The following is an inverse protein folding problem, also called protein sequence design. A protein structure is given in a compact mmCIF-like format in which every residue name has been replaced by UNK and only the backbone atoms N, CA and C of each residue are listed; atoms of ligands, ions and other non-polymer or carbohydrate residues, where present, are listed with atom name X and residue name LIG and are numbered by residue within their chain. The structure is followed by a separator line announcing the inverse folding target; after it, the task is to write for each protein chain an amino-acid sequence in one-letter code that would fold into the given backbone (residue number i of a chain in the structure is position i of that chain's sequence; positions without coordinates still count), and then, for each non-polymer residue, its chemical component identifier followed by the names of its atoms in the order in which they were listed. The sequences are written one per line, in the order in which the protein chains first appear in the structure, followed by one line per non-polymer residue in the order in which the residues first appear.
data_IF_794707532353
#
_entry.id   IF_794707532353
#
_cell.length_a   1.000
_cell.length_b   1.000
_cell.length_c   1.000
_cell.angle_alpha   90.00
_cell.angle_beta   90.00
_cell.angle_gamma   90.00
#
_symmetry.space_group_name_H-M   'P 1'
#
loop_
_entity.id
_entity.type
_entity.pdbx_description
1 polymer ?
#
# COMPACT_ATOMS: atom_id res chain seq x y z
N UNK A 1 37.44 34.58 17.59
CA UNK A 1 36.06 33.62 17.61
C UNK A 1 34.92 34.51 17.28
N UNK A 2 34.31 34.71 16.60
CA UNK A 2 32.74 35.01 17.07
C UNK A 2 31.84 34.32 15.78
N UNK A 3 30.79 33.48 16.10
CA UNK A 3 30.14 32.97 15.45
C UNK A 3 28.98 33.76 14.71
N UNK A 4 28.87 33.30 13.75
CA UNK A 4 27.11 33.97 13.10
C UNK A 4 26.53 32.93 12.45
N UNK A 5 25.57 32.32 13.77
CA UNK A 5 24.48 31.53 13.05
C UNK A 5 23.47 32.30 13.61
N UNK A 6 22.78 32.89 12.35
CA UNK A 6 21.63 33.61 11.82
C UNK A 6 20.90 32.59 11.32
N UNK A 7 19.88 31.61 11.59
CA UNK A 7 18.73 31.05 10.78
C UNK A 7 17.70 31.18 12.02
N UNK A 8 17.21 32.84 12.11
CA UNK A 8 15.82 32.89 12.37
C UNK A 8 15.42 33.12 11.16
N UNK A 9 14.82 31.80 10.39
CA UNK A 9 13.35 31.91 9.74
C UNK A 9 12.23 32.11 10.62
N UNK A 10 12.07 33.47 10.55
CA UNK A 10 10.34 33.87 10.49
C UNK A 10 9.28 32.79 10.57
N UNK A 11 8.66 32.91 11.72
CA UNK A 11 7.32 31.87 11.30
C UNK A 11 6.49 31.95 10.31
N UNK A 12 6.51 30.97 9.29
CA UNK A 12 6.09 30.78 8.52
C UNK A 12 4.40 30.60 8.50
N UNK A 13 3.75 31.83 7.99
CA UNK A 13 2.26 31.73 8.15
C UNK A 13 1.44 30.49 9.05
N UNK A 14 0.86 30.73 9.76
CA UNK A 14 -0.08 29.48 10.33
C UNK A 14 -0.69 28.77 9.51
N UNK A 15 -0.99 29.23 8.26
CA UNK A 15 -1.49 28.50 7.66
C UNK A 15 -0.85 27.95 6.18
N UNK A 16 0.17 28.37 6.22
CA UNK A 16 0.93 27.59 5.59
C UNK A 16 1.63 26.28 6.16
N UNK A 17 2.08 26.61 7.20
CA UNK A 17 2.36 25.30 8.00
C UNK A 17 1.20 24.27 7.95
N UNK A 18 -0.50 24.72 8.44
CA UNK A 18 -1.18 23.97 8.41
C UNK A 18 -1.60 23.06 6.59
N UNK A 19 -1.28 23.88 5.46
CA UNK A 19 -1.34 23.09 4.21
C UNK A 19 0.13 22.12 4.01
N UNK A 20 0.68 22.45 4.61
CA UNK A 20 2.28 21.51 3.99
C UNK A 20 1.64 20.33 5.00
N UNK A 21 1.50 20.50 6.12
CA UNK A 21 1.19 18.91 7.12
C UNK A 21 -0.09 18.27 6.44
N UNK A 22 -1.26 18.88 5.71
CA UNK A 22 -2.27 18.60 5.08
C UNK A 22 -1.49 17.92 3.77
N UNK A 23 -0.58 18.52 3.11
CA UNK A 23 -0.23 17.43 1.93
C UNK A 23 0.81 16.43 2.27
N UNK A 24 1.78 16.67 3.59
CA UNK A 24 2.16 15.74 3.44
C UNK A 24 1.30 14.14 4.42
N UNK A 25 0.23 14.79 4.74
CA UNK A 25 -0.53 13.68 5.19
C UNK A 25 -1.27 12.74 3.87
N UNK A 26 -1.41 13.37 3.14
CA UNK A 26 -2.20 13.13 1.51
C UNK A 26 -0.72 12.20 1.17
N UNK A 27 0.42 12.32 1.22
CA UNK A 27 1.33 11.95 0.59
C UNK A 27 1.56 10.45 1.04
N UNK A 28 1.20 10.40 2.58
CA UNK A 28 1.15 9.14 3.60
C UNK A 28 0.40 8.54 2.78
N UNK A 29 -1.13 9.06 2.73
CA UNK A 29 -2.33 8.59 2.16
C UNK A 29 -2.02 7.76 0.80
N UNK A 30 -1.38 8.38 0.28
CA UNK A 30 -1.13 8.17 -1.32
C UNK A 30 0.08 6.76 -1.83
N UNK A 31 0.88 7.04 -0.46
CA UNK A 31 2.05 6.08 -0.92
C UNK A 31 1.38 4.58 -0.38
N UNK A 32 0.59 4.89 0.76
CA UNK A 32 0.08 3.94 1.54
C UNK A 32 -1.57 3.03 -0.05
N UNK A 33 -2.42 3.67 0.01
CA UNK A 33 -2.96 3.68 -1.43
C UNK A 33 -1.97 2.17 -2.30
N UNK A 34 -1.09 2.86 -2.72
CA UNK A 34 -0.20 2.16 -3.63
C UNK A 34 0.58 0.99 -3.05
N UNK A 35 0.48 1.03 -1.96
CA UNK A 35 1.53 0.06 -1.52
C UNK A 35 0.44 -1.53 -1.44
N UNK A 36 -0.43 -1.18 -0.68
CA UNK A 36 -2.64 -2.34 -0.98
C UNK A 36 -2.21 -2.30 -2.52
N UNK A 37 -2.27 -1.72 -3.25
CA UNK A 37 -2.68 -1.79 -4.44
C UNK A 37 -1.66 -3.31 -5.29
N UNK A 38 0.01 -2.91 -4.97
CA UNK A 38 0.77 -3.63 -5.10
C UNK A 38 0.99 -4.76 -4.78
N UNK A 39 0.76 -4.98 -3.03
CA UNK A 39 0.23 -6.05 -2.40
C UNK A 39 -0.89 -7.28 -2.69
N UNK A 40 -1.86 -6.86 -3.66
CA UNK A 40 -2.68 -7.54 -4.11
C UNK A 40 -2.16 -7.88 -5.20
N UNK A 41 -1.98 -7.27 -6.05
CA UNK A 41 -1.16 -8.07 -7.31
C UNK A 41 -0.35 -8.74 -7.27
N UNK A 42 1.03 -9.19 -6.76
CA UNK A 42 2.04 -9.27 -5.87
C UNK A 42 1.16 -10.98 -5.06
N UNK A 43 -0.29 -10.93 -4.72
CA UNK A 43 -0.80 -11.72 -4.46
C UNK A 43 -1.50 -12.38 -5.04
N UNK A 44 -2.15 -12.01 -6.54
CA UNK A 44 -2.69 -12.84 -7.18
C UNK A 44 -1.67 -13.43 -8.19
N UNK A 45 -0.41 -12.66 -8.15
CA UNK A 45 0.75 -13.43 -9.10
C UNK A 45 0.84 -14.50 -8.36
N UNK A 46 1.41 -14.86 -6.82
CA UNK A 46 1.40 -16.13 -6.04
C UNK A 46 0.19 -17.03 -6.00
N UNK A 47 -1.02 -16.57 -6.24
CA UNK A 47 -1.87 -17.65 -7.01
C UNK A 47 -1.59 -18.15 -7.73
N UNK A 48 -1.59 -17.40 -8.85
CA UNK A 48 -1.33 -17.81 -10.11
C UNK A 48 0.11 -19.26 -10.87
N UNK A 49 0.71 -19.01 -9.95
CA UNK A 49 2.16 -19.28 -9.49
C UNK A 49 1.85 -20.89 -9.02
N UNK A 50 1.27 -20.68 -7.93
CA UNK A 50 0.82 -21.78 -7.10
C UNK A 50 -0.34 -23.00 -8.24
N UNK A 51 -1.16 -22.21 -8.56
CA UNK A 51 -1.69 -22.99 -9.60
C UNK A 51 -1.06 -23.73 -10.76
N UNK A 52 -0.41 -22.89 -11.23
CA UNK A 52 0.54 -23.80 -12.39
C UNK A 52 2.00 -24.40 -12.23
N UNK A 53 2.29 -24.35 -11.39
CA UNK A 53 3.23 -24.98 -10.93
C UNK A 53 3.57 -26.59 -10.79
N UNK A 54 2.15 -26.96 -10.49
CA UNK A 54 2.04 -28.65 -10.26
C UNK A 54 1.88 -29.11 -11.58
N UNK A 55 1.88 -28.54 -12.78
CA UNK A 55 1.62 -28.78 -14.09
C UNK A 55 2.74 -29.29 -15.25
N UNK A 56 2.47 -29.48 -16.03
CA UNK A 56 3.68 -30.07 -17.39
C UNK A 56 3.72 -29.02 -17.56
N UNK A 57 5.24 -28.57 -17.55
CA UNK A 57 5.60 -27.71 -18.33
C UNK A 57 5.92 -27.76 -19.24
N UNK A 58 5.65 -28.64 -20.22
CA UNK A 58 4.99 -28.55 -21.70
C UNK A 58 4.15 -28.36 -21.93
N UNK A 59 2.71 -28.09 -21.15
CA UNK A 59 1.30 -27.68 -21.50
C UNK A 59 0.99 -26.01 -21.57
N UNK A 60 0.46 -26.08 -22.53
CA UNK A 60 0.33 -24.87 -23.50
C UNK A 60 -0.24 -23.98 -22.60
N UNK A 61 -0.41 -22.27 -22.21
CA UNK A 61 -0.88 -21.57 -21.81
C UNK A 61 -1.24 -20.41 -22.72
N UNK A 62 -2.27 -19.82 -22.18
CA UNK A 62 -2.66 -18.86 -23.31
C UNK A 62 -2.52 -17.35 -22.29
N UNK A 63 -2.14 -16.29 -22.82
CA UNK A 63 -1.49 -14.81 -21.95
C UNK A 63 -2.68 -13.90 -23.05
N UNK A 64 -3.38 -13.21 -22.32
CA UNK A 64 -4.66 -12.30 -22.76
C UNK A 64 -3.65 -10.99 -22.68
N UNK A 65 -3.59 -10.32 -24.22
CA UNK A 65 -2.97 -8.74 -24.38
C UNK A 65 -3.68 -7.99 -25.22
N UNK A 66 -4.50 -7.12 -25.03
CA UNK A 66 -5.31 -6.19 -25.58
C UNK A 66 -6.38 -6.91 -26.25
N UNK A 67 -7.04 -7.96 -25.46
CA UNK A 67 -7.73 -8.99 -26.52
C UNK A 67 -7.88 -9.96 -27.40
N UNK A 68 -6.37 -10.04 -27.37
CA UNK A 68 -5.54 -11.22 -28.21
C UNK A 68 -5.33 -12.13 -27.55
N UNK A 69 -5.31 -13.13 -27.38
CA UNK A 69 -4.42 -15.00 -26.95
C UNK A 69 -3.28 -14.65 -27.15
N UNK A 70 -2.50 -14.73 -26.79
CA UNK A 70 -0.91 -15.26 -26.86
C UNK A 70 -0.45 -16.51 -26.26
N UNK A 71 -0.20 -17.64 -27.32
CA UNK A 71 0.07 -18.72 -26.89
C UNK A 71 1.62 -18.88 -26.54
N UNK A 72 1.65 -19.73 -25.06
CA UNK A 72 3.11 -19.99 -24.66
C UNK A 72 3.43 -21.35 -24.10
N UNK A 73 3.92 -21.93 -23.52
CA UNK A 73 3.97 -23.24 -22.48
C UNK A 73 4.63 -22.72 -21.08
N UNK A 74 3.98 -23.50 -20.58
CA UNK A 74 4.23 -23.53 -18.79
C UNK A 74 5.55 -22.75 -18.08
N UNK A 75 6.66 -23.62 -18.95
CA UNK A 75 8.36 -23.81 -19.00
C UNK A 75 8.61 -21.66 -19.44
N UNK A 76 7.60 -21.57 -20.54
CA UNK A 76 7.66 -20.00 -20.72
C UNK A 76 6.93 -18.56 -19.59
N UNK A 77 6.16 -19.26 -19.61
CA UNK A 77 5.00 -18.27 -18.45
C UNK A 77 5.32 -18.24 -17.28
N UNK A 78 6.11 -19.25 -16.77
CA UNK A 78 5.98 -19.50 -14.76
C UNK A 78 7.71 -18.35 -14.47
N UNK A 79 8.43 -18.50 -15.22
CA UNK A 79 9.78 -17.60 -14.78
C UNK A 79 9.44 -16.15 -15.36
N UNK A 80 8.38 -15.72 -16.48
CA UNK A 80 8.19 -14.71 -16.61
C UNK A 80 7.00 -13.85 -15.34
N UNK A 81 6.14 -14.91 -14.78
CA UNK A 81 5.50 -13.93 -13.47
C UNK A 81 5.81 -14.21 -12.29
N UNK A 82 6.99 -15.21 -11.86
CA UNK A 82 7.75 -14.96 -10.64
C UNK A 82 8.55 -14.04 -10.98
N UNK A 83 9.44 -13.83 -11.81
CA UNK A 83 9.73 -12.21 -12.45
C UNK A 83 9.33 -11.03 -11.79
N UNK A 84 7.89 -10.71 -12.49
CA UNK A 84 7.23 -10.04 -12.50
C UNK A 84 6.42 -9.86 -10.65
N UNK A 85 6.39 -10.80 -10.10
CA UNK A 85 6.14 -11.15 -8.71
C UNK A 85 7.11 -10.07 -7.91
N UNK A 86 8.46 -11.06 -7.72
CA UNK A 86 10.17 -10.28 -7.36
C UNK A 86 9.96 -9.02 -7.40
N UNK A 87 9.88 -8.25 -8.56
CA UNK A 87 9.68 -7.04 -9.08
C UNK A 87 8.80 -6.20 -8.04
N UNK A 88 7.46 -6.38 -8.22
CA UNK A 88 6.51 -6.03 -7.25
C UNK A 88 7.12 -6.05 -5.69
N UNK A 89 7.19 -6.93 -5.61
CA UNK A 89 8.11 -7.29 -3.49
C UNK A 89 9.07 -5.92 -3.75
N UNK A 90 10.33 -6.22 -4.92
CA UNK A 90 10.99 -4.87 -4.76
C UNK A 90 10.42 -3.55 -4.39
N UNK A 91 9.70 -3.34 -5.32
CA UNK A 91 8.85 -1.70 -5.32
C UNK A 91 8.15 -1.73 -4.35
N UNK A 92 7.36 -2.43 -3.65
CA UNK A 92 6.52 -2.76 -2.54
C UNK A 92 7.72 -2.23 -1.41
N UNK A 93 9.01 -2.72 -1.42
CA UNK A 93 9.85 -2.70 0.06
C UNK A 93 10.24 -1.10 0.01
N UNK A 94 10.44 -0.93 -1.17
CA UNK A 94 11.06 0.79 -1.54
C UNK A 94 9.65 1.56 -1.32
N UNK A 95 8.60 1.35 -1.51
CA UNK A 95 7.62 2.37 -1.15
C UNK A 95 7.11 2.16 0.73
N UNK A 96 7.58 1.00 0.98
CA UNK A 96 7.31 1.14 2.35
C UNK A 96 8.21 1.74 3.45
N UNK A 97 9.99 1.97 2.93
CA UNK A 97 11.11 2.45 3.17
C UNK A 97 10.50 3.93 3.18
N UNK A 98 10.43 4.73 1.94
CA UNK A 98 9.79 5.69 1.82
C UNK A 98 8.82 6.43 2.57
N UNK A 99 7.58 5.48 2.90
CA UNK A 99 6.24 5.76 3.25
C UNK A 99 6.91 5.95 5.25
N UNK A 100 7.64 5.25 5.59
CA UNK A 100 8.37 4.97 7.23
C UNK A 100 9.53 6.20 7.14
N UNK A 101 10.25 6.68 6.02
CA UNK A 101 10.72 7.99 6.27
C UNK A 101 9.81 9.45 6.05
N UNK A 102 8.91 9.41 5.36
CA UNK A 102 7.68 9.99 5.28
C UNK A 102 7.25 10.32 6.81
N UNK A 103 6.56 9.58 7.08
CA UNK A 103 6.48 9.30 8.58
C UNK A 103 7.40 10.28 9.35
N UNK A 104 8.53 10.09 9.50
CA UNK A 104 9.52 10.43 10.76
C UNK A 104 9.39 11.70 10.41
N UNK A 105 9.78 12.08 9.23
CA UNK A 105 9.56 13.90 8.42
C UNK A 105 8.29 14.66 9.31
N UNK A 106 7.03 13.88 9.01
CA UNK A 106 5.40 14.30 9.93
C UNK A 106 5.89 14.62 11.17
N UNK A 107 6.52 13.24 12.43
CA UNK A 107 6.33 13.47 13.45
C UNK A 107 7.62 14.68 14.04
N UNK A 108 8.61 14.58 13.04
CA UNK A 108 9.45 15.78 13.60
C UNK A 108 8.65 16.99 13.19
N UNK A 109 8.27 17.70 11.87
CA UNK A 109 7.25 18.66 11.77
C UNK A 109 6.20 19.05 13.11
N UNK A 110 5.39 18.09 13.18
CA UNK A 110 4.51 17.70 14.34
C UNK A 110 5.14 18.26 15.49
N UNK A 111 6.69 17.71 15.75
CA UNK A 111 7.00 17.94 17.04
C UNK A 111 7.49 19.67 17.08
N UNK A 112 8.47 20.11 16.01
CA UNK A 112 9.12 21.47 15.28
C UNK A 112 8.05 22.92 15.28
N UNK A 113 6.87 22.44 15.24
CA UNK A 113 5.53 23.17 15.19
C UNK A 113 4.48 23.23 16.41
N UNK A 114 4.81 22.19 17.21
CA UNK A 114 3.80 21.87 17.96
C UNK A 114 2.94 22.33 17.69
N UNK A 115 2.32 21.32 16.31
CA UNK A 115 0.84 21.27 15.26
C UNK A 115 -0.03 20.78 16.72
N UNK A 116 -0.62 21.46 17.44
CA UNK A 116 -1.92 21.11 18.15
C UNK A 116 -2.84 21.06 17.55
N UNK A 117 -2.65 20.08 16.43
CA UNK A 117 -4.12 19.04 16.09
C UNK A 117 -5.00 19.51 17.18
N UNK A 118 -5.69 20.45 16.67
CA UNK A 118 -7.43 20.99 17.32
C UNK A 118 -8.37 19.51 16.72
N UNK A 119 -7.66 18.54 17.87
CA UNK A 119 -8.59 16.99 17.96
C UNK A 119 -10.40 18.19 17.57
N UNK A 120 -10.68 18.77 16.49
CA UNK A 120 -12.17 18.62 16.57
C UNK A 120 -13.08 17.72 17.33
N UNK A 121 -13.70 18.72 18.21
CA UNK A 121 -14.51 17.90 19.19
C UNK A 121 -15.29 16.60 18.53
N UNK A 122 -14.95 15.23 18.99
CA UNK A 122 -14.92 14.49 18.17
C UNK A 122 -14.68 12.96 18.97
N UNK A 123 -14.79 12.92 20.22
CA UNK A 123 -14.62 12.02 21.09
C UNK A 123 -15.60 11.15 20.65
N UNK A 124 -15.80 10.18 19.62
CA UNK A 124 -16.75 8.96 19.72
C UNK A 124 -16.42 8.18 20.98
N UNK A 125 -17.03 8.34 21.96
CA UNK A 125 -17.42 7.39 23.10
C UNK A 125 -17.77 6.14 22.93
N UNK A 126 -16.51 5.37 22.60
CA UNK A 126 -16.87 3.94 23.27
C UNK A 126 -17.28 3.66 24.19
N UNK A 127 -18.87 3.41 23.79
CA UNK A 127 -19.51 2.37 24.38
C UNK A 127 -19.72 1.12 23.98
N UNK A 128 -19.27 0.19 24.77
CA UNK A 128 -19.46 -1.19 24.82
C UNK A 128 -21.04 -1.77 24.46
N UNK A 129 -21.57 -2.28 22.85
CA UNK A 129 -22.24 -2.97 22.59
C UNK A 129 -22.28 -3.95 21.67
N UNK A 130 -22.48 -5.33 22.65
CA UNK A 130 -22.16 -6.23 22.08
C UNK A 130 -23.82 -6.53 20.96
N UNK A 131 -23.20 -6.69 19.49
CA UNK A 131 -23.93 -7.55 18.68
C UNK A 131 -23.36 -7.92 17.81
N UNK A 132 -23.82 -9.46 17.85
CA UNK A 132 -23.52 -10.43 16.94
C UNK A 132 -23.38 -10.23 15.13
N UNK A 133 -22.43 -10.76 14.57
CA UNK A 133 -22.89 -11.33 13.51
C UNK A 133 -23.72 -10.90 12.06
N UNK A 134 -22.81 -9.98 11.40
CA UNK A 134 -23.13 -10.57 9.98
C UNK A 134 -21.55 -10.89 9.16
N UNK A 135 -21.09 -12.06 9.28
CA UNK A 135 -19.69 -12.43 8.24
C UNK A 135 -20.58 -12.53 7.25
N UNK A 136 -20.83 -12.03 6.00
CA UNK A 136 -21.11 -12.20 4.37
C UNK A 136 -20.20 -13.25 4.02
N UNK A 137 -19.54 -14.25 4.20
CA UNK A 137 -19.02 -15.28 4.27
C UNK A 137 -20.42 -15.82 2.84
N UNK A 138 -19.67 -16.58 1.90
CA UNK A 138 -19.94 -16.94 0.67
C UNK A 138 -20.41 -18.73 0.94
N UNK A 139 -21.24 -19.19 1.43
CA UNK A 139 -21.61 -20.62 1.81
C UNK A 139 -21.53 -21.06 0.59
N UNK A 140 -20.98 -21.94 -0.42
CA UNK A 140 -21.59 -22.73 -1.60
C UNK A 140 -21.43 -24.55 -0.91
N UNK A 141 -22.97 -24.49 -1.23
CA UNK A 141 -23.03 -25.87 -0.51
C UNK A 141 -23.00 -27.59 -1.05
N UNK A 142 -22.67 -28.52 -1.04
CA UNK A 142 -22.01 -29.54 -2.20
C UNK A 142 -23.44 -29.89 -2.85
N UNK A 143 -22.77 -29.71 -4.18
CA UNK A 143 -24.28 -30.53 -5.05
C UNK A 143 -23.82 -31.69 -4.97
N UNK A 144 -24.50 -32.41 -4.82
CA UNK A 144 -24.95 -33.79 -5.02
C UNK A 144 -25.86 -34.11 -5.42
N UNK A 145 -25.49 -35.44 -6.84
CA UNK A 145 -26.60 -35.89 -7.64
C UNK A 145 -27.58 -35.56 -8.52
#
# INVERSE_FOLDING_TARGET
MAKVEGDSKEPLNEQAVANIYASMRTEINQIYSKITELEMEASEHSLVINAIKPLDPSRRCYRMIGGVLVERTIKEVLPAVQRNKEGLEEVIARLTETLEKKKKEVAEFEAKYKIRIRKGDGEMKDEGGKKEGNAQGVLVGPANE
#
